data_IF_296984758548
#
_entry.id   IF_296984758548
#
_cell.length_a   1.000
_cell.length_b   1.000
_cell.length_c   1.000
_cell.angle_alpha   90.00
_cell.angle_beta   90.00
_cell.angle_gamma   90.00
#
_symmetry.space_group_name_H-M   'P 1'
#
loop_
_entity.id
_entity.type
_entity.pdbx_description
1 polymer ?
#
# COMPACT_ATOMS: atom_id res chain seq x y z
N UNK A 1 -17.89 13.13 -6.20
CA UNK A 1 -15.92 12.43 -5.70
C UNK A 1 -15.88 12.09 -4.13
N UNK A 2 -16.23 10.69 -4.53
CA UNK A 2 -15.96 9.67 -2.92
C UNK A 2 -14.39 10.18 -2.25
N UNK A 3 -14.60 11.16 -1.91
CA UNK A 3 -13.41 11.15 -0.69
C UNK A 3 -12.98 10.10 -0.05
N UNK A 4 -11.82 9.69 0.00
CA UNK A 4 -10.95 8.29 0.52
C UNK A 4 -11.29 8.74 2.21
N UNK A 5 -12.38 7.76 2.52
CA UNK A 5 -12.45 8.12 3.66
C UNK A 5 -11.79 7.56 4.47
N UNK A 6 -11.36 7.95 5.75
CA UNK A 6 -10.43 7.08 6.64
C UNK A 6 -11.10 5.47 7.18
N UNK A 7 -12.16 5.95 7.06
CA UNK A 7 -13.06 4.43 7.14
C UNK A 7 -11.89 2.98 6.16
N UNK A 8 -11.93 3.38 4.39
CA UNK A 8 -11.43 2.49 3.81
C UNK A 8 -9.93 1.92 4.18
N UNK A 9 -9.24 3.65 4.69
CA UNK A 9 -7.64 3.09 5.12
C UNK A 9 -7.79 2.49 6.32
N UNK A 10 -8.25 2.78 7.23
CA UNK A 10 -8.65 1.67 8.51
C UNK A 10 -8.52 0.13 7.96
N UNK A 11 -9.87 0.04 7.21
CA UNK A 11 -10.26 -1.20 6.78
C UNK A 11 -9.01 -1.44 5.93
N UNK A 12 -8.22 -1.26 5.32
CA UNK A 12 -7.00 -1.63 4.31
C UNK A 12 -5.86 -2.05 5.56
N UNK A 13 -5.75 -1.00 6.02
CA UNK A 13 -4.80 -1.16 8.12
C UNK A 13 -5.23 -2.71 8.14
N UNK A 14 -6.32 -3.39 8.45
CA UNK A 14 -6.85 -4.39 9.14
C UNK A 14 -6.07 -5.37 8.26
N UNK A 15 -6.46 -5.47 7.16
CA UNK A 15 -6.51 -6.52 5.78
C UNK A 15 -4.96 -6.79 6.16
N UNK A 16 -3.95 -5.76 5.99
CA UNK A 16 -2.47 -6.10 6.13
C UNK A 16 -2.10 -6.70 7.48
N UNK A 17 -2.72 -5.74 8.61
CA UNK A 17 -2.18 -6.50 9.76
C UNK A 17 -2.44 -7.95 10.58
N UNK A 18 -4.13 -8.47 9.27
CA UNK A 18 -4.57 -9.99 9.84
C UNK A 18 -3.46 -10.59 8.93
N UNK A 19 -3.58 -10.14 7.48
CA UNK A 19 -2.31 -11.08 6.88
C UNK A 19 -0.73 -11.74 7.29
N UNK A 20 -0.47 -10.20 7.84
CA UNK A 20 0.42 -10.33 8.53
C UNK A 20 0.97 -10.62 9.94
N UNK A 21 -0.07 -11.07 10.36
CA UNK A 21 -0.16 -11.31 12.05
C UNK A 21 0.67 -11.86 12.77
N UNK A 22 1.78 -12.91 11.97
CA UNK A 22 2.47 -13.74 12.44
C UNK A 22 4.17 -12.62 11.86
N UNK A 23 3.94 -11.44 11.23
CA UNK A 23 4.87 -11.00 10.53
C UNK A 23 4.78 -9.84 10.72
N UNK A 24 5.56 -8.97 12.30
CA UNK A 24 4.61 -7.58 12.66
C UNK A 24 5.67 -6.61 12.16
N UNK A 25 7.42 -7.59 11.18
CA UNK A 25 8.57 -6.14 10.78
C UNK A 25 7.55 -5.92 9.52
N UNK A 26 6.48 -6.53 8.84
CA UNK A 26 5.70 -6.03 7.36
C UNK A 26 5.20 -4.90 7.78
N UNK A 27 4.09 -5.09 8.56
CA UNK A 27 3.26 -3.56 8.94
C UNK A 27 4.16 -2.79 9.51
N UNK A 28 4.96 -2.63 9.84
CA UNK A 28 6.01 -1.98 10.58
C UNK A 28 6.32 -1.02 9.11
N UNK A 29 7.15 -1.90 8.63
CA UNK A 29 7.81 -1.64 7.11
C UNK A 29 6.46 -0.86 6.73
N UNK A 30 5.34 -1.11 6.06
CA UNK A 30 4.70 -0.38 5.50
C UNK A 30 4.04 0.74 5.94
N UNK A 31 4.03 1.03 7.66
CA UNK A 31 3.97 2.41 8.06
C UNK A 31 5.17 2.88 7.74
N UNK A 32 6.33 2.40 8.00
CA UNK A 32 7.84 3.68 7.14
C UNK A 32 7.35 4.02 6.09
N UNK A 33 7.30 3.21 5.34
CA UNK A 33 6.65 3.36 3.43
C UNK A 33 5.87 4.96 3.55
N UNK A 34 4.59 4.85 4.16
CA UNK A 34 3.58 5.88 4.52
C UNK A 34 4.09 7.24 4.83
N UNK A 35 4.99 6.60 6.18
CA UNK A 35 5.96 7.88 6.95
C UNK A 35 6.58 9.25 5.68
N UNK A 36 7.22 8.13 5.05
CA UNK A 36 7.95 8.49 4.06
C UNK A 36 7.81 9.50 3.12
N UNK A 37 6.33 8.68 2.81
CA UNK A 37 5.69 9.12 1.73
C UNK A 37 5.07 10.51 2.24
N UNK A 38 4.61 10.72 3.43
CA UNK A 38 4.34 11.93 3.98
C UNK A 38 5.01 12.93 4.58
N UNK A 39 6.62 12.55 4.59
CA UNK A 39 7.63 13.38 4.83
C UNK A 39 8.01 13.55 3.38
N UNK A 40 7.55 13.53 2.40
CA UNK A 40 8.16 13.84 0.98
C UNK A 40 9.87 13.27 0.63
N UNK A 41 9.76 12.08 1.42
CA UNK A 41 11.16 11.76 1.64
C UNK A 41 10.99 10.26 0.13
N UNK A 42 9.65 10.01 -0.40
CA UNK A 42 9.40 9.27 -1.23
C UNK A 42 8.52 9.85 -1.94
N UNK A 43 8.51 9.77 -3.38
CA UNK A 43 7.02 10.21 -4.48
C UNK A 43 6.49 9.47 -4.66
N UNK A 44 4.73 9.24 -4.98
CA UNK A 44 4.05 8.45 -5.35
C UNK A 44 5.15 7.35 -6.40
N UNK A 45 5.26 7.47 -7.32
CA UNK A 45 6.25 5.85 -7.87
C UNK A 45 7.08 5.16 -7.38
N UNK A 46 8.01 6.07 -5.99
CA UNK A 46 8.62 4.96 -4.73
C UNK A 46 7.94 4.81 -4.08
N UNK A 47 6.80 4.80 -3.56
CA UNK A 47 5.94 4.48 -2.52
C UNK A 47 5.33 2.95 -3.15
N UNK A 48 4.93 3.00 -4.60
CA UNK A 48 4.12 2.23 -5.29
C UNK A 48 5.41 1.10 -5.13
N UNK A 49 6.66 1.30 -5.82
CA UNK A 49 7.56 0.30 -5.99
C UNK A 49 7.75 -0.29 -4.85
N UNK A 50 7.95 0.35 -3.18
CA UNK A 50 8.26 0.02 -1.84
C UNK A 50 7.01 -1.13 -1.74
N UNK A 51 5.90 -0.61 -1.64
CA UNK A 51 4.40 -1.39 -1.14
C UNK A 51 4.73 -2.66 -2.41
N UNK A 52 4.75 -2.54 -3.45
CA UNK A 52 4.50 -4.06 -4.24
C UNK A 52 5.77 -4.62 -3.81
N UNK A 53 7.43 -4.21 -3.40
CA UNK A 53 8.32 -5.36 -3.38
C UNK A 53 7.84 -6.03 -1.64
N UNK A 54 6.78 -5.20 -0.70
CA UNK A 54 6.96 -5.37 0.47
C UNK A 54 5.73 -6.61 0.39
N UNK A 55 4.67 -6.45 0.04
CA UNK A 55 3.44 -7.30 -0.32
C UNK A 55 4.29 -8.15 -2.11
N UNK A 56 5.00 -8.67 -2.34
CA UNK A 56 5.21 -9.11 -3.51
C UNK A 56 4.84 -10.95 -2.85
N UNK A 57 3.55 -11.26 -4.08
CA UNK A 57 3.44 -12.39 -3.99
C UNK A 57 1.48 -12.48 -3.42
N UNK A 58 1.20 -11.37 -2.90
CA UNK A 58 0.15 -10.94 -2.12
C UNK A 58 -0.56 -9.97 -3.22
N UNK A 59 -1.04 -10.34 -4.43
CA UNK A 59 -1.61 -9.03 -4.98
C UNK A 59 -2.89 -8.56 -4.71
N UNK A 60 -3.33 -9.41 -3.86
CA UNK A 60 -4.81 -8.23 -3.31
C UNK A 60 -4.67 -7.49 -2.69
N UNK A 61 -3.34 -7.14 -1.89
CA UNK A 61 -2.81 -5.91 -0.76
C UNK A 61 -2.26 -4.90 -1.71
N UNK A 62 -2.12 -5.70 -2.94
CA UNK A 62 -0.99 -4.52 -3.60
C UNK A 62 -2.08 -3.75 -4.64
N UNK A 63 -3.22 -4.89 -5.72
CA UNK A 63 -4.37 -4.00 -5.99
C UNK A 63 -5.05 -3.17 -5.48
N UNK A 64 -5.40 -3.44 -3.58
CA UNK A 64 -6.10 -3.04 -2.58
C UNK A 64 -5.85 -1.28 -2.68
N UNK A 65 -4.34 -1.37 -3.16
CA UNK A 65 -3.88 0.03 -1.90
C UNK A 65 -4.34 1.24 -3.84
N UNK A 66 -4.38 0.72 -4.75
CA UNK A 66 -5.24 1.33 -5.89
C UNK A 66 -6.19 2.36 -5.50
N UNK A 67 -6.69 2.06 -4.51
CA UNK A 67 -7.74 2.60 -3.66
C UNK A 67 -7.70 4.13 -3.31
N UNK A 68 -5.90 4.28 -2.94
CA UNK A 68 -5.21 5.36 -2.14
C UNK A 68 -4.78 6.34 -3.45
N UNK A 69 -4.65 5.19 -4.59
CA UNK A 69 -3.92 6.04 -5.90
C UNK A 69 -4.38 7.13 -6.87
N UNK A 70 -4.04 8.34 -7.43
CA UNK A 70 -4.75 8.71 -8.24
C UNK A 70 -4.52 7.75 -9.56
N UNK A 71 -5.49 8.09 -10.63
CA UNK A 71 -5.89 7.32 -11.85
C UNK A 71 -4.42 6.93 -12.82
N UNK A 72 -3.76 7.72 -12.96
CA UNK A 72 -1.98 7.60 -13.33
C UNK A 72 -1.43 6.73 -12.91
N UNK A 73 -1.67 6.36 -11.47
CA UNK A 73 -0.38 5.43 -11.20
C UNK A 73 -1.23 4.66 -10.51
N UNK A 74 -2.27 3.70 -10.73
CA UNK A 74 -2.84 2.57 -10.54
C UNK A 74 -1.97 1.41 -11.12
N UNK A 75 -1.79 0.53 -10.02
CA UNK A 75 -0.97 -0.81 -10.28
C UNK A 75 -1.81 -1.81 -10.91
N UNK A 76 -1.44 -2.68 -12.13
CA UNK A 76 -1.85 -4.10 -12.78
C UNK A 76 -1.59 -4.55 -12.36
N UNK A 77 -1.69 -5.98 -12.55
CA UNK A 77 -1.02 -7.20 -12.43
C UNK A 77 0.05 -7.67 -13.44
N UNK A 78 0.10 -6.76 -14.49
CA UNK A 78 1.10 -7.04 -15.39
C UNK A 78 2.64 -6.16 -15.00
N UNK A 79 2.01 -4.97 -14.07
CA UNK A 79 3.31 -4.28 -13.53
C UNK A 79 3.77 -5.45 -12.32
N UNK A 80 3.33 -6.45 -12.25
CA UNK A 80 3.46 -7.36 -10.77
C UNK A 80 4.26 -8.72 -11.01
N UNK A 81 4.68 -8.98 -12.53
CA UNK A 81 5.47 -9.92 -13.54
C UNK A 81 6.88 -10.19 -13.28
#
# INVERSE_FOLDING_TARGET
MRGLRVEDALLYLDDVKREFRGRPHVYNEFLGIMKNFKSQEVDTPGVIARVSKLFRGYNKLILGFNTFLPEGYKISLADLE
#
